data_IF_083624965688
#
_entry.id   IF_083624965688
#
_cell.length_a   1.000
_cell.length_b   1.000
_cell.length_c   1.000
_cell.angle_alpha   90.00
_cell.angle_beta   90.00
_cell.angle_gamma   90.00
#
_symmetry.space_group_name_H-M   'P 1'
#
loop_
_entity.id
_entity.type
_entity.pdbx_description
1 polymer ?
#
# COMPACT_ATOMS: atom_id res chain seq x y z
N UNK A 1 -31.69 15.23 -3.77
CA UNK A 1 -31.05 14.48 -4.92
C UNK A 1 -31.01 12.97 -3.40
N UNK A 2 -32.01 12.02 -4.31
CA UNK A 2 -31.71 11.19 -3.42
C UNK A 2 -31.07 9.85 -3.87
N UNK A 3 -30.37 9.96 -2.74
CA UNK A 3 -28.97 8.06 -2.87
C UNK A 3 -30.03 7.54 -2.48
N UNK A 4 -29.31 6.24 -3.68
CA UNK A 4 -29.77 4.93 -3.50
C UNK A 4 -28.72 3.83 -3.55
N UNK A 5 -29.34 2.84 -2.22
CA UNK A 5 -28.35 2.22 -2.31
C UNK A 5 -28.79 0.52 -2.68
N UNK A 6 -28.14 0.00 -3.48
CA UNK A 6 -27.70 -1.45 -3.97
C UNK A 6 -26.88 -2.21 -3.10
N UNK A 7 -26.75 -3.64 -3.32
CA UNK A 7 -25.94 -4.45 -2.40
C UNK A 7 -25.49 -5.51 -3.76
N UNK A 8 -24.39 -5.58 -3.73
CA UNK A 8 -23.70 -6.30 -4.64
C UNK A 8 -24.09 -7.82 -4.55
N UNK A 9 -24.78 -8.66 -5.32
CA UNK A 9 -24.72 -10.17 -5.66
C UNK A 9 -24.23 -10.95 -5.07
N UNK A 10 -22.81 -11.18 -5.62
CA UNK A 10 -21.23 -11.78 -5.01
C UNK A 10 -20.88 -11.87 -3.47
N UNK A 11 -20.68 -10.76 -3.18
CA UNK A 11 -19.52 -10.32 -1.85
C UNK A 11 -20.76 -9.32 -0.57
N UNK A 12 -22.06 -9.21 -1.36
CA UNK A 12 -23.64 -8.81 -0.41
C UNK A 12 -22.67 -7.56 0.53
N UNK A 13 -21.73 -6.84 -0.33
CA UNK A 13 -21.43 -5.63 0.00
C UNK A 13 -22.72 -4.45 -0.67
N UNK A 14 -22.41 -3.56 0.12
CA UNK A 14 -23.32 -1.80 0.36
C UNK A 14 -22.71 -0.76 -1.10
N UNK A 15 -23.34 -0.81 -1.66
CA UNK A 15 -22.72 0.00 -2.83
C UNK A 15 -23.90 1.31 -3.05
N UNK A 16 -23.57 2.21 -3.72
CA UNK A 16 -24.09 3.44 -4.21
C UNK A 16 -24.56 2.79 -5.37
N UNK A 17 -26.01 3.45 -6.21
CA UNK A 17 -26.54 3.20 -7.03
C UNK A 17 -25.74 3.60 -8.31
N UNK A 18 -24.65 4.89 -8.17
CA UNK A 18 -23.72 5.22 -9.24
C UNK A 18 -22.48 4.20 -9.28
N UNK A 19 -22.48 3.10 -8.46
CA UNK A 19 -21.37 2.30 -8.48
C UNK A 19 -21.27 1.95 -9.55
N UNK A 20 -19.94 1.93 -10.54
CA UNK A 20 -19.55 1.08 -12.12
C UNK A 20 -19.42 -0.26 -11.72
N UNK A 21 -18.49 -0.32 -10.49
CA UNK A 21 -17.77 -1.79 -9.96
C UNK A 21 -17.97 -1.58 -8.24
N UNK A 22 -17.79 -3.16 -8.18
CA UNK A 22 -18.15 -3.61 -6.44
C UNK A 22 -16.27 -2.85 -6.34
N UNK A 23 -16.01 -2.15 -5.48
CA UNK A 23 -14.29 -2.02 -4.82
C UNK A 23 -14.02 -3.40 -4.07
N UNK A 24 -15.12 -4.24 -3.30
CA UNK A 24 -14.60 -5.17 -2.62
C UNK A 24 -14.25 -6.36 -2.81
N UNK A 25 -15.15 -7.06 -4.22
CA UNK A 25 -14.97 -7.78 -5.27
C UNK A 25 -14.46 -7.47 -6.72
N UNK A 26 -14.67 -6.66 -7.38
CA UNK A 26 -13.90 -6.33 -9.00
C UNK A 26 -15.23 -6.61 -9.51
N UNK A 27 -16.98 -6.90 -8.85
CA UNK A 27 -17.78 -7.45 -9.83
C UNK A 27 -18.21 -6.01 -10.45
N UNK A 28 -17.86 -5.96 -12.04
CA UNK A 28 -18.46 -5.12 -12.97
C UNK A 28 -20.21 -5.17 -12.90
N UNK A 29 -20.80 -4.13 -11.92
CA UNK A 29 -22.04 -3.66 -12.30
C UNK A 29 -22.94 -2.97 -13.52
N UNK A 30 -22.23 -2.21 -14.18
CA UNK A 30 -22.64 -1.49 -15.36
C UNK A 30 -21.29 -1.56 -15.92
N UNK A 31 -21.37 -2.05 -17.29
CA UNK A 31 -20.47 -2.47 -17.84
C UNK A 31 -19.88 -1.11 -18.95
N UNK A 32 -21.36 -0.23 -19.25
CA UNK A 32 -21.04 1.21 -19.61
C UNK A 32 -20.61 2.23 -18.63
N UNK A 33 -20.37 2.23 -17.73
CA UNK A 33 -20.12 2.91 -17.02
C UNK A 33 -18.58 2.94 -16.54
N UNK A 34 -18.28 1.83 -16.41
CA UNK A 34 -16.87 1.02 -16.45
C UNK A 34 -15.84 1.08 -17.18
N UNK A 35 -16.08 1.77 -19.12
CA UNK A 35 -15.38 1.79 -19.43
C UNK A 35 -15.08 3.63 -19.62
N UNK A 36 -15.96 4.47 -18.71
CA UNK A 36 -15.90 5.93 -18.14
C UNK A 36 -14.83 6.19 -17.11
N UNK A 37 -14.69 4.87 -16.47
CA UNK A 37 -13.94 5.22 -15.55
C UNK A 37 -12.32 5.10 -16.17
N UNK A 38 -11.74 6.48 -16.15
CA UNK A 38 -9.82 6.26 -16.59
C UNK A 38 -9.89 5.31 -14.98
N UNK A 39 -8.82 4.61 -15.48
CA UNK A 39 -8.44 3.35 -14.85
C UNK A 39 -8.09 4.00 -13.15
N UNK A 40 -8.59 3.95 -12.00
CA UNK A 40 -8.27 3.86 -11.33
C UNK A 40 -6.57 4.03 -10.68
N UNK A 41 -5.96 4.94 -11.15
CA UNK A 41 -4.93 5.46 -10.36
C UNK A 41 -4.51 4.98 -9.69
N UNK A 42 -3.11 3.47 -9.29
CA UNK A 42 -2.87 2.94 -7.87
C UNK A 42 -2.17 1.40 -8.54
N UNK A 43 -2.52 0.92 -9.69
CA UNK A 43 -1.40 -0.50 -9.96
C UNK A 43 0.22 -0.18 -10.21
N UNK A 44 0.38 1.66 -10.01
CA UNK A 44 1.96 2.04 -10.23
C UNK A 44 2.63 2.02 -8.64
N UNK A 45 1.74 1.25 -7.81
CA UNK A 45 2.31 1.47 -5.93
C UNK A 45 2.61 -0.34 -6.07
N UNK A 46 2.45 -1.03 -6.60
CA UNK A 46 2.88 -2.73 -6.16
C UNK A 46 3.41 -3.24 -7.28
N UNK A 47 4.34 -1.92 -7.48
CA UNK A 47 6.01 -2.19 -7.65
C UNK A 47 6.31 -2.68 -6.66
N UNK A 48 6.03 -3.25 -5.26
CA UNK A 48 6.46 -3.44 -3.93
C UNK A 48 7.45 -4.38 -4.67
N UNK A 49 9.10 -3.90 -4.83
CA UNK A 49 9.72 -4.76 -5.56
C UNK A 49 10.48 -5.98 -4.63
N UNK A 50 10.41 -6.72 -5.82
CA UNK A 50 11.99 -8.17 -5.12
C UNK A 50 12.52 -7.35 -5.24
N UNK A 51 12.46 -6.68 -3.89
CA UNK A 51 13.76 -6.51 -3.18
C UNK A 51 14.47 -7.05 -2.23
N UNK A 52 16.12 -7.57 -2.79
CA UNK A 52 15.86 -8.51 -1.46
C UNK A 52 15.98 -8.73 -0.40
N UNK A 53 15.19 -9.73 0.76
CA UNK A 53 15.16 -9.69 1.50
C UNK A 53 16.75 -9.64 2.45
N UNK A 54 17.11 -8.22 3.53
CA UNK A 54 18.71 -8.89 3.78
C UNK A 54 18.16 -8.94 5.20
N UNK A 55 19.17 -9.55 6.45
CA UNK A 55 19.21 -10.34 7.20
C UNK A 55 19.50 -8.49 7.98
N UNK A 56 19.29 -8.30 9.16
CA UNK A 56 19.77 -7.38 10.38
C UNK A 56 20.87 -7.73 10.68
N UNK A 57 21.88 -7.00 10.71
CA UNK A 57 23.21 -7.08 11.33
C UNK A 57 23.31 -7.06 12.24
N UNK A 58 22.20 -6.78 13.58
CA UNK A 58 22.53 -6.56 14.65
C UNK A 58 21.25 -7.82 15.57
N UNK A 59 20.49 -8.29 14.72
CA UNK A 59 19.56 -9.44 15.40
C UNK A 59 19.40 -10.47 14.51
N UNK A 60 19.57 -9.95 13.44
CA UNK A 60 19.61 -11.43 12.09
C UNK A 60 18.56 -11.61 11.82
N UNK A 61 17.36 -10.95 11.93
CA UNK A 61 16.29 -10.99 11.76
C UNK A 61 15.94 -10.85 9.86
N UNK A 62 15.43 -11.80 9.08
CA UNK A 62 15.26 -10.92 8.16
C UNK A 62 14.11 -9.82 7.86
N UNK A 63 14.71 -8.74 7.17
CA UNK A 63 13.82 -7.56 6.69
C UNK A 63 13.43 -6.74 5.50
N UNK A 64 12.96 -6.42 4.88
CA UNK A 64 12.50 -6.08 3.50
C UNK A 64 13.38 -5.18 2.75
N UNK A 65 14.55 -5.20 2.28
CA UNK A 65 15.36 -4.22 1.71
C UNK A 65 14.30 -2.79 1.72
N UNK A 66 15.10 -1.34 1.89
CA UNK A 66 14.60 -0.55 1.70
C UNK A 66 14.25 -0.01 3.04
N UNK A 67 14.18 -0.48 4.38
CA UNK A 67 13.68 -0.39 5.92
C UNK A 67 15.03 0.72 6.11
N UNK A 68 14.57 1.43 6.55
CA UNK A 68 16.13 2.24 7.46
C UNK A 68 16.35 2.11 9.22
N UNK A 69 15.50 1.35 9.59
CA UNK A 69 15.31 0.92 10.64
C UNK A 69 15.06 -0.90 10.94
N UNK A 70 15.70 -1.62 11.36
CA UNK A 70 15.18 -2.86 11.51
C UNK A 70 13.59 -2.71 12.44
N UNK A 71 12.60 -3.43 11.83
CA UNK A 71 11.13 -3.76 12.63
C UNK A 71 11.34 -4.51 14.20
N UNK A 72 12.36 -5.10 14.55
CA UNK A 72 12.60 -5.86 15.38
C UNK A 72 13.38 -5.50 16.43
N UNK A 73 14.61 -4.64 15.61
CA UNK A 73 15.39 -4.46 17.08
C UNK A 73 15.60 -3.12 16.77
N UNK A 74 15.39 -1.93 16.20
CA UNK A 74 15.22 -0.77 15.61
C UNK A 74 16.75 -0.74 15.32
N UNK A 75 17.56 -1.23 15.27
CA UNK A 75 19.13 -1.20 14.69
C UNK A 75 18.85 -0.32 13.43
N UNK A 76 19.81 0.81 12.84
CA UNK A 76 19.74 1.10 11.35
C UNK A 76 20.29 0.05 10.49
N UNK A 77 19.68 0.10 9.31
CA UNK A 77 20.38 -1.11 8.35
C UNK A 77 21.26 -0.64 7.46
N UNK A 78 21.84 0.82 7.44
CA UNK A 78 22.65 1.38 6.67
C UNK A 78 23.39 2.33 7.48
N UNK A 79 24.45 2.17 7.79
CA UNK A 79 26.14 2.96 8.49
C UNK A 79 26.10 4.81 7.80
N UNK A 80 25.73 4.72 6.81
CA UNK A 80 25.52 5.80 5.79
C UNK A 80 24.12 6.70 6.75
N UNK A 81 23.40 5.96 6.38
CA UNK A 81 21.91 6.68 7.48
C UNK A 81 22.04 7.02 8.65
N UNK A 82 22.74 6.07 9.36
CA UNK A 82 23.24 6.79 10.77
C UNK A 82 23.63 7.39 11.10
N UNK A 83 24.84 7.62 10.01
CA UNK A 83 26.04 9.14 10.42
C UNK A 83 25.54 10.04 10.44
N UNK A 84 24.31 10.36 8.85
CA UNK A 84 23.61 11.22 8.78
C UNK A 84 22.52 11.67 9.67
N UNK A 85 21.96 11.18 10.15
CA UNK A 85 20.77 11.07 11.56
C UNK A 85 21.78 11.78 12.40
N UNK A 86 22.99 11.30 13.12
CA UNK A 86 23.92 11.60 14.50
C UNK A 86 24.12 13.37 14.24
N UNK A 87 24.56 13.40 12.65
CA UNK A 87 25.14 14.91 12.81
C UNK A 87 23.74 15.85 12.73
N UNK A 88 22.81 15.53 12.00
CA UNK A 88 21.47 16.30 12.25
C UNK A 88 20.42 16.58 13.71
N UNK A 89 21.15 15.34 15.14
CA UNK A 89 20.87 15.59 16.20
C UNK A 89 21.86 16.14 17.05
N UNK A 90 23.02 16.52 16.79
CA UNK A 90 23.96 17.00 17.40
C UNK A 90 24.00 18.90 17.12
N UNK A 91 23.09 19.12 16.43
CA UNK A 91 22.46 20.38 15.92
C UNK A 91 21.49 21.01 16.85
N UNK A 92 20.72 20.01 17.25
CA UNK A 92 19.54 20.47 18.03
C UNK A 92 19.78 20.63 19.31
#
# INVERSE_FOLDING_TARGET
MSVSIHTCPECEGLLLGDSAACPHCGHVLDPKKAEQVPQPLGTALLKGGDEPEKACPLCGEKVRAGLVRCWQCGTFMNPEIESHYQKMQSTQ
#
